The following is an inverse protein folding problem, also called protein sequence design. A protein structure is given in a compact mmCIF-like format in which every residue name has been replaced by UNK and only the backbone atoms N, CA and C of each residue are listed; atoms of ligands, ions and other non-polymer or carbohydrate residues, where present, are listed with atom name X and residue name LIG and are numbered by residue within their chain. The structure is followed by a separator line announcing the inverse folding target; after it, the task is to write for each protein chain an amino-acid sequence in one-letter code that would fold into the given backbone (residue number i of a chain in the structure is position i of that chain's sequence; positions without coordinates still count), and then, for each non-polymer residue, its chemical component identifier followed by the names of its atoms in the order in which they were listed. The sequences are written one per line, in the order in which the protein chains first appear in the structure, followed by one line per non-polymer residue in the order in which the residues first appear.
data_IF_758726987620
#
_entry.id   IF_758726987620
#
_cell.length_a   1.000
_cell.length_b   1.000
_cell.length_c   1.000
_cell.angle_alpha   90.00
_cell.angle_beta   90.00
_cell.angle_gamma   90.00
#
_symmetry.space_group_name_H-M   'P 1'
#
loop_
_entity.id
_entity.type
_entity.pdbx_description
1 polymer ?
#
# COMPACT_ATOMS: atom_id res chain seq x y z
N UNK A 1 13.55 10.62 -24.34
CA UNK A 1 12.14 9.96 -24.69
C UNK A 1 12.61 9.20 -25.55
N UNK A 2 12.06 7.94 -25.17
CA UNK A 2 12.58 6.57 -26.31
C UNK A 2 11.81 5.80 -26.04
N UNK A 3 10.03 5.81 -25.21
CA UNK A 3 9.43 4.63 -24.89
C UNK A 3 8.50 4.55 -26.24
N UNK A 4 8.53 2.94 -26.88
CA UNK A 4 7.80 2.99 -27.95
C UNK A 4 5.68 3.39 -27.53
N UNK A 5 5.29 3.48 -28.54
CA UNK A 5 3.89 3.79 -27.71
C UNK A 5 3.25 2.83 -27.75
N UNK A 6 1.74 2.80 -26.85
CA UNK A 6 1.15 2.04 -26.88
C UNK A 6 0.53 0.93 -27.85
N UNK A 7 0.24 0.16 -27.94
CA UNK A 7 -0.26 -0.26 -29.06
C UNK A 7 -1.41 -1.84 -28.33
N UNK A 8 -2.27 -2.14 -28.89
CA UNK A 8 -3.21 -3.24 -28.45
C UNK A 8 -3.53 -3.91 -30.04
N UNK A 9 -3.91 -5.57 -29.58
CA UNK A 9 -3.95 -6.34 -30.05
C UNK A 9 -5.29 -7.39 -29.80
N UNK A 10 -5.87 -7.88 -30.86
CA UNK A 10 -7.36 -8.94 -30.53
C UNK A 10 -7.26 -9.94 -29.34
N UNK A 11 -7.73 -9.57 -28.55
CA UNK A 11 -7.80 -10.71 -27.13
C UNK A 11 -7.56 -11.75 -27.56
N UNK A 12 -7.14 -12.69 -26.63
CA UNK A 12 -6.75 -14.07 -26.84
C UNK A 12 -8.34 -14.60 -26.08
N UNK A 13 -8.28 -16.02 -26.18
CA UNK A 13 -9.78 -16.90 -25.57
C UNK A 13 -9.30 -17.69 -24.51
N UNK A 14 -9.52 -16.95 -23.34
CA UNK A 14 -9.49 -17.61 -21.93
C UNK A 14 -10.87 -17.83 -21.17
N UNK A 15 -10.90 -18.36 -20.19
CA UNK A 15 -11.93 -18.84 -19.28
C UNK A 15 -11.51 -17.24 -17.88
N UNK A 16 -12.07 -16.50 -17.97
CA UNK A 16 -12.09 -15.75 -16.40
C UNK A 16 -12.84 -16.55 -15.11
N UNK A 17 -11.65 -16.27 -14.06
CA UNK A 17 -11.96 -16.73 -12.79
C UNK A 17 -12.42 -15.57 -12.00
N UNK A 18 -13.32 -16.42 -11.52
CA UNK A 18 -14.57 -16.34 -10.57
C UNK A 18 -14.14 -15.72 -9.32
N UNK A 19 -13.96 -14.94 -8.67
CA UNK A 19 -13.29 -14.53 -7.83
C UNK A 19 -13.91 -14.50 -6.05
N UNK A 20 -14.99 -15.09 -6.55
CA UNK A 20 -16.23 -14.72 -5.22
C UNK A 20 -16.50 -13.27 -4.38
N UNK A 21 -15.91 -12.20 -5.31
CA UNK A 21 -16.37 -11.02 -4.11
C UNK A 21 -16.33 -9.73 -5.25
N UNK A 22 -16.88 -8.87 -4.88
CA UNK A 22 -17.08 -7.58 -5.94
C UNK A 22 -15.90 -6.53 -5.77
N UNK A 23 -15.37 -6.75 -6.85
CA UNK A 23 -14.49 -5.66 -6.86
C UNK A 23 -14.71 -4.33 -6.67
N UNK A 24 -15.52 -3.91 -7.17
CA UNK A 24 -16.13 -2.94 -7.07
C UNK A 24 -17.07 -2.42 -5.53
N UNK A 25 -17.30 -3.16 -4.58
CA UNK A 25 -17.45 -3.40 -3.30
C UNK A 25 -15.79 -3.07 -2.42
N UNK A 26 -15.11 -3.55 -2.85
CA UNK A 26 -14.09 -3.31 -2.27
C UNK A 26 -13.06 -2.17 -2.50
N UNK A 27 -12.98 -1.65 -3.84
CA UNK A 27 -12.55 -0.41 -3.72
C UNK A 27 -13.17 0.31 -3.36
N UNK A 28 -14.63 0.62 -3.50
CA UNK A 28 -14.91 1.50 -2.73
C UNK A 28 -14.80 1.61 -0.66
N UNK A 29 -14.94 0.41 0.06
CA UNK A 29 -14.46 0.34 0.61
C UNK A 29 -12.86 0.67 1.23
N UNK A 30 -12.09 0.55 0.38
CA UNK A 30 -10.80 1.00 0.17
C UNK A 30 -10.74 2.64 -0.07
N UNK A 31 -11.51 3.44 -0.77
CA UNK A 31 -11.87 4.77 -1.11
C UNK A 31 -12.25 5.63 0.71
N UNK A 32 -13.37 4.49 0.95
CA UNK A 32 -14.10 5.19 1.88
C UNK A 32 -12.87 5.42 3.22
N UNK A 33 -12.11 4.56 3.41
CA UNK A 33 -11.19 4.07 4.43
C UNK A 33 -9.94 5.15 4.41
N UNK A 34 -9.21 5.50 2.55
CA UNK A 34 -8.30 6.07 2.59
C UNK A 34 -8.73 7.64 3.26
N UNK A 35 -10.06 7.96 2.34
CA UNK A 35 -10.97 9.60 2.67
C UNK A 35 -11.19 9.93 4.24
N UNK A 36 -10.89 9.02 4.96
CA UNK A 36 -11.62 9.09 6.37
C UNK A 36 -9.88 9.77 7.25
N UNK A 37 -8.85 8.48 6.56
CA UNK A 37 -7.74 8.45 7.28
C UNK A 37 -6.78 9.85 7.15
N UNK A 38 -6.47 10.51 7.88
CA UNK A 38 -6.12 12.00 8.61
C UNK A 38 -4.48 11.66 7.62
N UNK A 39 -3.86 10.83 8.05
CA UNK A 39 -1.93 10.33 7.66
C UNK A 39 -2.36 10.43 6.02
N UNK A 40 -3.36 9.83 5.53
CA UNK A 40 -3.47 9.94 4.17
C UNK A 40 -3.78 10.75 3.17
N UNK A 41 -4.43 11.60 4.22
CA UNK A 41 -4.23 13.16 4.25
C UNK A 41 -3.47 14.00 3.98
N UNK A 42 -2.85 13.84 4.90
CA UNK A 42 -1.80 14.57 5.03
C UNK A 42 -0.30 14.67 4.52
N UNK A 43 -0.13 12.98 4.00
CA UNK A 43 0.57 12.79 2.94
C UNK A 43 0.32 13.52 1.44
N UNK A 44 -1.30 12.89 0.97
CA UNK A 44 -1.48 14.13 -0.23
C UNK A 44 -0.95 15.43 -0.12
N UNK A 45 -1.58 16.32 0.79
CA UNK A 45 -1.05 17.41 1.04
C UNK A 45 0.59 17.77 0.68
N UNK A 46 1.11 16.59 1.12
CA UNK A 46 2.62 16.84 1.37
C UNK A 46 3.41 16.13 -0.92
N UNK A 47 2.29 15.45 -1.15
CA UNK A 47 2.52 14.94 -2.46
C UNK A 47 2.41 15.99 -3.04
N UNK A 48 1.19 16.67 -3.02
CA UNK A 48 0.79 17.82 -3.89
C UNK A 48 1.59 19.31 -3.64
N UNK A 49 2.38 19.45 -2.53
CA UNK A 49 3.61 20.64 -2.46
C UNK A 49 4.44 19.76 -3.05
N UNK A 50 5.17 18.65 -3.51
CA UNK A 50 6.55 18.27 -4.33
C UNK A 50 6.37 18.40 -5.86
N UNK A 51 4.89 17.69 -5.98
CA UNK A 51 4.18 17.87 -7.67
C UNK A 51 4.33 19.11 -8.45
N UNK A 52 4.26 20.09 -7.30
CA UNK A 52 4.47 21.19 -8.07
C UNK A 52 5.99 22.29 -8.48
N UNK A 53 6.76 21.22 -7.61
CA UNK A 53 8.17 21.22 -7.80
C UNK A 53 9.10 20.40 -9.31
N UNK A 54 8.23 19.81 -9.89
CA UNK A 54 8.62 19.04 -10.94
C UNK A 54 8.75 19.79 -12.36
N UNK A 55 8.08 20.78 -12.38
CA UNK A 55 8.34 21.93 -13.42
C UNK A 55 8.56 23.08 -13.41
N UNK A 56 9.17 23.58 -12.52
CA UNK A 56 9.42 24.58 -11.58
C UNK A 56 10.62 25.77 -11.93
N UNK A 57 10.22 26.30 -12.46
CA UNK A 57 11.35 27.83 -12.51
C UNK A 57 12.36 27.94 -11.32
N UNK A 58 13.34 27.85 -10.62
CA UNK A 58 14.58 28.44 -9.95
C UNK A 58 14.48 29.96 -9.71
N UNK A 59 14.34 30.32 -8.77
CA UNK A 59 14.70 32.08 -8.26
C UNK A 59 16.48 32.02 -8.18
N UNK A 60 17.15 32.67 -8.95
CA UNK A 60 18.78 32.66 -8.84
C UNK A 60 18.89 33.66 -7.68
N UNK A 61 17.99 34.40 -6.90
CA UNK A 61 18.15 35.14 -5.37
C UNK A 61 18.47 33.93 -4.53
N UNK A 62 19.79 34.24 -3.89
CA UNK A 62 20.28 33.01 -3.16
C UNK A 62 19.16 32.65 -1.55
N UNK A 63 18.90 33.29 -1.12
CA UNK A 63 17.66 33.24 0.15
C UNK A 63 16.61 32.69 -0.40
N UNK A 64 15.74 33.44 -1.75
CA UNK A 64 14.61 32.51 -1.98
C UNK A 64 14.74 31.21 -2.52
N UNK A 65 16.37 30.97 -3.22
CA UNK A 65 16.57 29.50 -3.39
C UNK A 65 16.13 28.54 -2.19
N UNK A 66 17.22 28.74 -1.19
CA UNK A 66 17.21 28.60 0.25
C UNK A 66 15.89 27.96 0.51
N UNK A 67 14.85 29.27 0.67
CA UNK A 67 13.55 28.84 1.15
C UNK A 67 12.53 27.74 0.44
N UNK A 68 13.18 28.08 -1.16
CA UNK A 68 12.04 26.56 -1.74
C UNK A 68 12.74 25.68 -0.95
N UNK A 69 13.97 25.19 -1.40
CA UNK A 69 14.66 23.95 -0.94
C UNK A 69 14.55 23.88 0.00
N UNK A 70 14.17 24.50 1.38
CA UNK A 70 13.30 24.03 2.42
C UNK A 70 12.01 23.63 2.60
N UNK A 71 11.27 24.46 1.93
CA UNK A 71 9.24 23.44 1.47
C UNK A 71 9.74 22.30 1.07
N UNK A 72 10.71 21.92 0.29
CA UNK A 72 10.69 20.49 -0.09
C UNK A 72 11.67 19.38 0.49
N UNK A 73 12.25 19.88 1.62
CA UNK A 73 12.89 18.87 1.97
C UNK A 73 12.27 18.98 3.23
N UNK A 74 11.09 19.57 4.27
CA UNK A 74 10.09 19.72 4.90
C UNK A 74 9.47 18.63 4.46
N UNK A 75 8.12 19.05 3.08
CA UNK A 75 7.47 17.76 2.83
C UNK A 75 8.17 16.64 2.47
N UNK A 76 9.24 16.08 2.06
CA UNK A 76 9.79 14.85 2.09
C UNK A 76 9.66 14.11 3.75
N UNK A 77 10.66 15.22 4.66
CA UNK A 77 11.07 14.79 5.91
C UNK A 77 9.35 14.34 6.13
N UNK A 78 8.38 14.94 6.55
CA UNK A 78 7.20 14.91 6.79
C UNK A 78 6.34 13.14 6.00
N UNK A 79 6.79 13.12 4.99
CA UNK A 79 6.44 11.69 4.02
C UNK A 79 6.97 11.05 5.21
N UNK A 80 8.44 10.69 4.97
CA UNK A 80 8.86 9.89 5.82
C UNK A 80 8.56 9.71 6.95
N UNK A 81 8.19 10.51 7.65
CA UNK A 81 7.48 10.37 9.32
C UNK A 81 5.85 9.62 9.11
N UNK A 82 5.49 9.99 8.08
CA UNK A 82 3.95 9.85 7.99
C UNK A 82 3.50 8.88 7.50
N UNK A 83 4.21 7.89 6.55
CA UNK A 83 4.40 6.65 6.03
C UNK A 83 5.14 5.88 7.05
N UNK A 84 4.93 6.07 8.17
CA UNK A 84 5.34 4.74 9.37
C UNK A 84 4.32 5.04 10.42
N UNK A 85 3.62 3.90 10.81
CA UNK A 85 2.56 3.53 11.68
C UNK A 85 2.34 3.94 13.11
N UNK A 86 1.82 4.74 13.89
CA UNK A 86 2.15 4.90 15.27
C UNK A 86 2.05 3.53 15.62
N UNK A 87 1.70 2.54 15.28
CA UNK A 87 1.20 1.28 16.07
C UNK A 87 1.56 0.24 14.79
N UNK A 88 2.82 -0.23 15.25
CA UNK A 88 3.21 -1.48 14.03
C UNK A 88 2.26 -2.58 13.97
N UNK A 89 2.00 -3.19 12.96
CA UNK A 89 1.64 -4.28 12.63
C UNK A 89 2.44 -5.67 13.28
N UNK A 90 1.33 -7.12 13.68
CA UNK A 90 2.03 -8.22 14.34
C UNK A 90 2.37 -8.80 13.04
N UNK A 91 3.47 -8.34 12.88
CA UNK A 91 4.27 -9.38 11.56
C UNK A 91 5.51 -10.62 12.16
N UNK A 92 5.54 -11.45 11.51
CA UNK A 92 6.42 -12.74 12.16
C UNK A 92 6.72 -13.33 10.96
N UNK A 93 7.27 -14.49 11.62
CA UNK A 93 7.87 -15.47 10.69
C UNK A 93 6.97 -16.38 10.11
N UNK A 94 6.76 -16.70 9.23
CA UNK A 94 6.16 -18.23 8.76
C UNK A 94 6.74 -19.39 9.64
N UNK A 95 5.94 -20.24 10.16
CA UNK A 95 6.82 -21.44 10.98
C UNK A 95 7.48 -21.96 9.74
N UNK A 96 7.17 -22.13 8.66
CA UNK A 96 7.87 -23.03 7.56
C UNK A 96 9.13 -22.21 6.78
N UNK A 97 9.19 -20.89 7.12
CA UNK A 97 10.54 -20.21 6.55
C UNK A 97 11.33 -19.60 8.02
N UNK A 98 11.24 -20.56 8.99
CA UNK A 98 11.59 -19.73 10.17
C UNK A 98 13.22 -20.36 10.41
N UNK A 99 13.43 -21.47 10.13
CA UNK A 99 14.44 -22.09 9.85
C UNK A 99 15.39 -21.39 8.66
N UNK A 100 15.02 -21.05 7.83
CA UNK A 100 15.44 -20.42 6.31
C UNK A 100 16.20 -18.95 7.16
N UNK A 101 15.96 -18.31 8.16
CA UNK A 101 16.03 -16.89 8.19
C UNK A 101 16.61 -16.91 9.87
N UNK A 102 16.66 -18.31 9.98
CA UNK A 102 17.08 -18.66 11.44
C UNK A 102 18.04 -19.30 11.92
N UNK A 103 19.06 -18.71 11.50
CA UNK A 103 20.38 -19.62 11.16
C UNK A 103 21.56 -19.08 11.82
N UNK A 104 22.43 -20.28 12.16
CA UNK A 104 23.73 -19.51 12.68
C UNK A 104 24.43 -18.73 12.48
N UNK A 105 23.83 -18.05 11.03
CA UNK A 105 24.65 -16.90 10.92
C UNK A 105 23.68 -15.62 11.07
N UNK A 106 24.35 -15.27 11.86
CA UNK A 106 23.50 -13.48 12.87
C UNK A 106 23.34 -12.78 12.11
N UNK A 107 24.15 -12.38 10.90
CA UNK A 107 23.91 -11.06 10.22
C UNK A 107 22.31 -11.19 8.96
N UNK A 108 22.18 -12.81 8.82
CA UNK A 108 21.71 -12.87 8.23
C UNK A 108 20.05 -12.89 9.24
N UNK A 109 20.18 -13.32 10.22
CA UNK A 109 19.02 -13.22 11.15
C UNK A 109 18.71 -12.24 11.41
N UNK A 110 19.22 -11.30 11.61
CA UNK A 110 19.49 -10.08 11.86
C UNK A 110 19.01 -9.23 10.87
N UNK A 111 19.26 -9.15 9.74
CA UNK A 111 18.59 -8.43 8.63
C UNK A 111 17.75 -8.65 8.12
N UNK A 112 17.08 -10.08 8.47
CA UNK A 112 15.30 -9.88 8.07
C UNK A 112 14.54 -10.05 9.33
N UNK A 113 14.81 -9.84 10.65
CA UNK A 113 14.11 -9.02 11.83
C UNK A 113 14.15 -7.73 11.05
N UNK A 114 15.20 -6.79 11.19
CA UNK A 114 15.14 -5.37 10.20
C UNK A 114 14.14 -5.44 9.28
N UNK A 115 13.90 -5.74 8.10
CA UNK A 115 12.83 -5.93 7.26
C UNK A 115 11.58 -6.12 7.89
N UNK A 116 11.24 -7.61 8.30
CA UNK A 116 10.28 -7.65 8.97
C UNK A 116 9.68 -6.42 10.20
N UNK A 117 10.44 -5.73 10.97
CA UNK A 117 10.02 -4.43 11.24
C UNK A 117 9.70 -3.51 10.95
N UNK A 118 10.61 -3.27 9.35
CA UNK A 118 10.35 -2.57 8.71
C UNK A 118 8.65 -2.42 7.99
N UNK A 119 8.55 -3.62 7.49
CA UNK A 119 7.10 -3.75 6.79
C UNK A 119 6.13 -3.78 7.44
N UNK A 120 6.19 -3.94 8.76
CA UNK A 120 5.54 -3.84 10.27
C UNK A 120 5.02 -2.70 10.60
N UNK A 121 6.04 -1.44 9.99
CA UNK A 121 5.53 -0.14 9.94
C UNK A 121 5.40 0.84 9.08
N UNK A 122 4.49 -0.09 7.60
CA UNK A 122 4.92 0.64 6.90
C UNK A 122 3.28 0.42 6.63
N UNK A 123 3.03 1.37 6.49
CA UNK A 123 1.42 2.30 6.56
C UNK A 123 0.40 2.10 5.02
N UNK A 124 0.86 1.86 3.86
CA UNK A 124 0.73 0.93 2.30
C UNK A 124 0.35 -0.66 3.04
N UNK A 125 1.38 -1.02 3.05
CA UNK A 125 1.08 -2.76 3.47
C UNK A 125 0.43 -2.72 4.85
N UNK A 126 -0.19 -2.12 5.61
CA UNK A 126 -1.41 -1.84 6.66
C UNK A 126 -2.79 -1.64 5.51
N UNK A 127 -2.26 -0.87 4.90
CA UNK A 127 -3.74 -0.72 4.05
C UNK A 127 -3.95 -1.88 2.53
N UNK A 128 -3.19 -2.12 2.45
CA UNK A 128 -3.49 -3.35 1.40
C UNK A 128 -3.64 -4.62 2.07
N UNK A 129 -3.08 -4.78 3.23
CA UNK A 129 -3.61 -6.30 4.26
C UNK A 129 -5.46 -6.01 4.69
N UNK A 130 -5.43 -4.76 5.21
CA UNK A 130 -7.12 -3.97 4.89
C UNK A 130 -7.89 -4.66 3.88
N UNK A 131 -7.38 -4.01 2.51
CA UNK A 131 -7.98 -4.56 1.15
C UNK A 131 -8.29 -6.28 1.35
N UNK A 132 -7.38 -6.64 1.16
CA UNK A 132 -7.52 -8.03 1.34
C UNK A 132 -8.45 -8.48 1.83
N UNK A 133 -8.19 -7.81 3.51
CA UNK A 133 -9.54 -8.71 4.55
C UNK A 133 -10.53 -8.09 4.22
N UNK A 134 -10.80 -7.16 3.45
CA UNK A 134 -12.09 -6.95 2.99
C UNK A 134 -12.47 -7.70 1.30
N UNK A 135 -11.49 -8.44 0.86
CA UNK A 135 -11.81 -9.66 -0.51
C UNK A 135 -12.29 -10.59 0.36
N UNK A 136 -11.76 -11.43 1.37
CA UNK A 136 -12.11 -12.46 2.12
C UNK A 136 -13.17 -12.26 2.77
N UNK A 137 -14.08 -11.13 3.89
CA UNK A 137 -15.28 -10.65 3.80
C UNK A 137 -16.24 -11.05 2.82
N UNK A 138 -16.00 -10.39 2.19
CA UNK A 138 -17.12 -10.40 1.20
C UNK A 138 -16.95 -11.64 0.39
N UNK A 139 -16.24 -12.66 0.13
CA UNK A 139 -15.95 -14.18 -0.34
C UNK A 139 -16.80 -14.95 0.67
N UNK A 140 -16.40 -14.44 1.78
CA UNK A 140 -17.37 -15.62 2.76
C UNK A 140 -18.57 -15.22 3.54
N UNK A 141 -19.49 -13.94 3.14
CA UNK A 141 -20.61 -13.64 2.75
C UNK A 141 -20.88 -14.44 1.76
N UNK A 142 -20.58 -14.16 0.23
CA UNK A 142 -21.04 -15.00 -0.45
C UNK A 142 -21.23 -16.28 -0.41
N UNK A 143 -20.00 -17.05 0.12
CA UNK A 143 -20.65 -18.54 0.45
C UNK A 143 -21.57 -18.70 1.42
N UNK A 144 -21.95 -17.84 2.56
CA UNK A 144 -23.14 -17.68 3.61
C UNK A 144 -24.15 -17.43 3.01
N UNK A 145 -23.97 -16.63 1.76
CA UNK A 145 -25.49 -16.55 1.38
C UNK A 145 -25.80 -18.17 0.09
N UNK A 146 -24.53 -18.18 0.17
CA UNK A 146 -25.21 -19.87 -0.93
C UNK A 146 -25.67 -21.01 -0.33
N UNK A 147 -25.82 -20.70 1.49
CA UNK A 147 -26.35 -22.29 2.16
C UNK A 147 -27.97 -22.08 2.24
N UNK A 148 -28.54 -22.07 0.89
CA UNK A 148 -29.95 -22.36 1.38
C UNK A 148 -30.67 -23.35 2.25
N UNK A 149 -31.12 -22.98 3.17
CA UNK A 149 -31.61 -23.34 4.33
C UNK A 149 -32.48 -25.11 3.60
N UNK A 150 -31.22 -26.48 3.65
CA UNK A 150 -31.95 -27.67 3.77
C UNK A 150 -33.59 -27.76 4.12
N UNK A 151 -34.49 -27.81 3.57
CA UNK A 151 -36.08 -28.03 3.39
C UNK A 151 -35.88 -29.70 3.91
N UNK A 152 -35.77 -30.05 5.04
CA UNK A 152 -36.63 -31.43 5.49
C UNK A 152 -37.77 -31.46 6.08
N UNK A 153 -38.36 -32.32 5.45
CA UNK A 153 -39.54 -33.14 5.39
C UNK A 153 -40.02 -33.09 7.23
#
# INVERSE_FOLDING_TARGET
PNALPYDEINKANYTMWQPGFSLQTVENLGKARIANDSVFRLIKIQTDILARQDDKEYPLEINQFKKEQKITRDAVKKIESLIKLDKNMQVSFLPQDQDRYISADKDKTDRYKQWLNNVGKDLYVDQAVKVINDMVTQQNLAKAGATTPAKTF
#
